data_IF_400158934383
#
_entry.id   IF_400158934383
#
_cell.length_a   1.000
_cell.length_b   1.000
_cell.length_c   1.000
_cell.angle_alpha   90.00
_cell.angle_beta   90.00
_cell.angle_gamma   90.00
#
_symmetry.space_group_name_H-M   'P 1'
#
loop_
_entity.id
_entity.type
_entity.pdbx_description
1 polymer ?
#
# COMPACT_ATOMS: atom_id res chain seq x y z
N UNK A 1 -21.84 -12.58 -5.59
CA UNK A 1 -21.84 -10.88 -5.13
C UNK A 1 -20.05 -10.75 -5.52
N UNK A 2 -20.17 -9.50 -6.10
CA UNK A 2 -18.57 -9.20 -6.40
C UNK A 2 -18.08 -8.09 -5.23
N UNK A 3 -17.17 -8.81 -4.74
CA UNK A 3 -16.40 -8.11 -4.01
C UNK A 3 -16.21 -6.66 -4.14
N UNK A 4 -16.71 -5.41 -3.58
CA UNK A 4 -16.37 -4.48 -4.04
C UNK A 4 -14.59 -3.56 -3.62
N UNK A 5 -14.45 -3.55 -4.61
CA UNK A 5 -12.98 -3.55 -4.69
C UNK A 5 -12.29 -1.95 -4.16
N UNK A 6 -12.33 -2.11 -2.45
CA UNK A 6 -11.45 -0.73 -2.15
C UNK A 6 -10.64 0.26 -2.84
N UNK A 7 -10.97 1.50 -2.99
CA UNK A 7 -10.56 2.29 -3.23
C UNK A 7 -9.74 2.91 -3.12
N UNK A 8 -8.49 3.44 -3.03
CA UNK A 8 -7.44 4.60 -1.91
C UNK A 8 -7.85 5.49 -3.53
N UNK A 9 -7.19 6.82 -2.37
CA UNK A 9 -6.62 7.76 -3.13
C UNK A 9 -5.33 7.56 -3.99
N UNK A 10 -4.67 8.76 -4.76
CA UNK A 10 -3.68 8.94 -5.55
C UNK A 10 -2.67 9.21 -4.17
N UNK A 11 -2.76 10.17 -3.46
CA UNK A 11 -2.89 10.70 -2.37
C UNK A 11 -1.81 9.83 -1.14
N UNK A 12 -2.69 9.04 -1.13
CA UNK A 12 -2.67 7.60 -0.23
C UNK A 12 -1.68 6.47 -0.51
N UNK A 13 -1.98 6.33 -1.90
CA UNK A 13 -0.90 5.56 -2.73
C UNK A 13 0.54 5.98 -2.52
N UNK A 14 0.96 7.15 -2.89
CA UNK A 14 1.88 7.84 -2.64
C UNK A 14 2.28 7.42 -1.62
N UNK A 15 2.04 8.06 -0.43
CA UNK A 15 2.53 8.16 1.03
C UNK A 15 3.04 6.77 0.65
N UNK A 16 2.29 5.64 0.92
CA UNK A 16 2.17 4.64 1.83
C UNK A 16 3.66 3.92 0.46
N UNK A 17 3.98 4.02 -1.19
CA UNK A 17 5.34 3.75 -1.54
C UNK A 17 6.50 4.46 -0.56
N UNK A 18 6.22 5.84 -0.62
CA UNK A 18 7.35 6.41 -0.31
C UNK A 18 7.47 6.14 1.01
N UNK A 19 6.83 5.50 2.12
CA UNK A 19 7.67 5.05 2.82
C UNK A 19 8.02 3.75 2.77
N UNK A 20 7.61 2.63 2.19
CA UNK A 20 8.72 1.62 1.94
C UNK A 20 9.99 2.23 1.45
N UNK A 21 9.78 3.05 0.24
CA UNK A 21 11.10 3.63 -0.87
C UNK A 21 12.37 4.06 0.20
N UNK A 22 11.62 5.03 1.00
CA UNK A 22 12.21 6.22 1.64
C UNK A 22 12.80 5.94 3.03
N UNK A 23 12.14 4.71 4.05
CA UNK A 23 11.91 4.18 4.45
C UNK A 23 12.60 3.01 4.93
N UNK A 24 13.54 2.83 5.81
CA UNK A 24 13.74 1.29 6.23
C UNK A 24 12.76 0.82 7.00
N UNK A 25 11.69 0.72 5.91
CA UNK A 25 10.60 -0.20 6.46
C UNK A 25 10.09 -1.16 5.43
N UNK A 26 9.89 -2.40 5.70
CA UNK A 26 8.88 -3.39 4.64
C UNK A 26 8.01 -2.52 4.26
N UNK A 27 7.48 -3.37 2.60
CA UNK A 27 5.75 -3.27 2.68
C UNK A 27 4.91 -3.97 3.81
N UNK A 28 5.18 -5.37 4.22
CA UNK A 28 4.77 -5.83 5.31
C UNK A 28 4.50 -4.87 6.66
N UNK A 29 5.49 -4.11 7.16
CA UNK A 29 5.20 -3.16 7.88
C UNK A 29 4.16 -2.70 7.90
N UNK A 30 4.31 -1.47 6.56
CA UNK A 30 3.59 -0.47 6.34
C UNK A 30 2.14 -0.74 5.90
N UNK A 31 2.00 -2.01 4.85
CA UNK A 31 0.50 -2.19 4.88
C UNK A 31 -0.43 -2.63 6.17
N UNK A 32 0.47 -3.22 7.54
CA UNK A 32 -0.35 -3.24 8.42
C UNK A 32 -0.72 -2.26 9.19
N UNK A 33 0.07 -0.92 8.97
CA UNK A 33 -0.47 0.26 9.65
C UNK A 33 -0.91 0.79 8.73
N UNK A 34 -1.07 0.77 7.44
CA UNK A 34 -2.36 1.03 6.71
C UNK A 34 -3.43 0.61 6.48
N UNK A 35 -3.61 -0.45 7.26
CA UNK A 35 -4.66 -1.65 7.21
C UNK A 35 -4.99 -1.63 6.02
N UNK A 36 -3.90 -2.14 5.34
CA UNK A 36 -3.99 -2.38 3.64
C UNK A 36 -3.38 -3.81 3.79
N UNK A 37 -4.34 -4.72 2.15
CA UNK A 37 -3.37 -5.91 1.73
C UNK A 37 -1.91 -5.78 1.53
N UNK A 38 -1.09 -6.63 2.02
CA UNK A 38 0.68 -6.40 1.65
C UNK A 38 0.92 -6.41 0.10
N UNK A 39 0.01 -7.19 -0.33
CA UNK A 39 0.11 -7.72 -2.11
C UNK A 39 -0.54 -6.29 -2.41
N UNK A 40 -1.29 -5.83 -1.99
CA UNK A 40 -2.29 -4.49 -2.93
C UNK A 40 -0.91 -3.37 -2.73
N UNK A 41 -0.20 -3.38 -1.50
CA UNK A 41 0.82 -2.34 -1.55
C UNK A 41 2.34 -2.64 -2.55
N UNK A 42 3.25 -3.77 -2.07
CA UNK A 42 3.88 -4.28 -3.19
C UNK A 42 3.34 -4.44 -4.70
N UNK A 43 2.04 -4.31 -5.02
CA UNK A 43 1.48 -3.96 -6.32
C UNK A 43 1.67 -2.68 -6.65
N UNK A 44 1.83 -1.15 -5.81
CA UNK A 44 2.34 -0.24 -5.72
C UNK A 44 3.69 0.40 -6.22
N UNK A 45 4.44 -0.36 -5.22
CA UNK A 45 5.62 -0.47 -5.52
C UNK A 45 6.57 -1.17 -6.63
N UNK A 46 5.79 -1.89 -7.15
CA UNK A 46 6.41 -2.94 -8.30
C UNK A 46 6.08 -2.26 -9.51
N UNK A 47 5.00 -1.37 -9.56
CA UNK A 47 4.42 -0.93 -10.76
C UNK A 47 4.88 0.19 -11.29
#
# INVERSE_FOLDING_TARGET
MARRRRQFSPEFKEEAIRMVLEGDRTVASVAREFDINASTLGSWVNR
#
